data_IF_553611788910
#
_entry.id   IF_553611788910
#
_cell.length_a   1.000
_cell.length_b   1.000
_cell.length_c   1.000
_cell.angle_alpha   90.00
_cell.angle_beta   90.00
_cell.angle_gamma   90.00
#
_symmetry.space_group_name_H-M   'P 1'
#
loop_
_entity.id
_entity.type
_entity.pdbx_description
1 polymer ?
#
# COMPACT_ATOMS: atom_id res chain seq x y z
N UNK A 1 44.28 -38.09 33.07
CA UNK A 1 42.67 -38.63 32.78
C UNK A 1 41.98 -37.66 32.98
N UNK A 2 40.69 -37.54 32.45
CA UNK A 2 39.57 -37.01 32.10
C UNK A 2 39.03 -35.88 33.25
N UNK A 3 39.20 -34.50 32.28
CA UNK A 3 38.33 -33.63 32.46
C UNK A 3 36.59 -33.43 32.71
N UNK A 4 36.40 -32.73 33.95
CA UNK A 4 34.98 -32.88 34.36
C UNK A 4 33.83 -31.41 34.12
N UNK A 5 33.64 -31.53 33.27
CA UNK A 5 32.75 -30.67 32.56
C UNK A 5 31.47 -30.49 33.89
N UNK A 6 30.70 -29.51 34.14
CA UNK A 6 29.72 -29.12 35.48
C UNK A 6 28.76 -29.44 34.40
N UNK A 7 27.64 -30.31 34.55
CA UNK A 7 26.68 -30.96 34.19
C UNK A 7 25.33 -29.70 34.23
N UNK A 8 25.72 -28.37 35.02
CA UNK A 8 24.41 -27.37 35.23
C UNK A 8 24.13 -26.43 34.02
N UNK A 9 24.66 -26.30 32.94
CA UNK A 9 24.80 -25.82 31.86
C UNK A 9 24.11 -26.13 30.65
N UNK A 10 23.13 -27.28 30.74
CA UNK A 10 22.51 -28.18 29.79
C UNK A 10 21.32 -27.68 29.45
N UNK A 11 20.20 -27.46 31.05
CA UNK A 11 19.20 -27.31 30.87
C UNK A 11 18.74 -25.87 30.84
N UNK A 12 20.25 -25.09 30.46
CA UNK A 12 19.52 -23.56 30.12
C UNK A 12 19.91 -22.89 28.68
N UNK A 13 20.21 -24.10 28.04
CA UNK A 13 21.05 -24.14 26.97
C UNK A 13 19.72 -24.86 26.08
N UNK A 14 18.74 -25.74 26.47
CA UNK A 14 17.82 -26.10 25.82
C UNK A 14 16.36 -25.25 26.18
N UNK A 15 16.23 -24.31 27.01
CA UNK A 15 15.47 -23.59 27.84
C UNK A 15 15.61 -21.85 26.57
N UNK A 16 17.53 -22.06 26.29
CA UNK A 16 17.24 -20.89 25.33
C UNK A 16 17.49 -21.57 23.98
N UNK A 17 17.56 -22.95 23.32
CA UNK A 17 16.71 -22.95 22.38
C UNK A 17 15.40 -23.06 21.78
N UNK A 18 14.64 -23.58 22.90
CA UNK A 18 13.38 -23.76 22.84
C UNK A 18 12.85 -22.60 22.82
N UNK A 19 13.07 -21.30 23.27
CA UNK A 19 12.66 -20.14 23.25
C UNK A 19 12.87 -19.00 22.20
N UNK A 20 14.35 -19.54 21.27
CA UNK A 20 14.38 -19.47 20.22
C UNK A 20 13.93 -19.77 19.32
N UNK A 21 13.52 -21.04 19.13
CA UNK A 21 12.79 -21.70 18.07
C UNK A 21 11.03 -21.45 18.41
N UNK A 22 10.60 -20.92 19.47
CA UNK A 22 9.18 -20.65 19.52
C UNK A 22 8.83 -18.96 18.74
N UNK A 23 10.27 -18.01 19.32
CA UNK A 23 10.54 -16.92 18.94
C UNK A 23 10.42 -16.81 16.91
N UNK A 24 10.91 -17.60 16.44
CA UNK A 24 11.13 -18.06 15.37
C UNK A 24 9.99 -18.36 14.10
N UNK A 25 9.07 -18.91 15.18
CA UNK A 25 7.98 -19.51 14.86
C UNK A 25 6.58 -18.79 14.79
N UNK A 26 7.03 -17.56 15.54
CA UNK A 26 5.91 -16.45 15.56
C UNK A 26 5.97 -15.28 14.86
N UNK A 27 7.35 -15.05 14.41
CA UNK A 27 7.81 -14.52 12.86
C UNK A 27 7.63 -14.33 11.53
N UNK A 28 6.95 -16.17 11.92
CA UNK A 28 7.22 -16.74 9.90
C UNK A 28 5.10 -16.33 9.77
N UNK A 29 4.47 -16.09 10.21
CA UNK A 29 3.40 -15.34 10.28
C UNK A 29 3.42 -14.05 9.91
N UNK A 30 3.32 -13.60 8.86
CA UNK A 30 3.40 -11.96 8.38
C UNK A 30 2.20 -12.02 7.26
N UNK A 31 1.18 -11.62 7.75
CA UNK A 31 0.26 -11.27 6.77
C UNK A 31 0.50 -10.12 6.35
N UNK A 32 -0.16 -10.12 4.70
CA UNK A 32 0.49 -8.62 3.74
C UNK A 32 -0.48 -7.69 4.58
N UNK A 33 0.09 -6.61 5.09
CA UNK A 33 -0.40 -5.83 5.04
C UNK A 33 -0.57 -5.09 3.89
N UNK A 34 -1.80 -4.55 3.47
CA UNK A 34 -2.04 -3.97 1.81
C UNK A 34 -1.79 -2.78 2.17
N UNK A 35 -0.62 -1.95 1.73
CA UNK A 35 -0.21 -0.83 2.15
C UNK A 35 -1.75 0.48 1.04
N UNK A 36 -2.76 0.32 1.51
CA UNK A 36 -3.50 1.45 0.99
C UNK A 36 -3.24 3.08 1.39
N UNK A 37 -2.67 3.76 -0.01
CA UNK A 37 -2.50 4.85 0.74
C UNK A 37 -3.63 5.72 0.57
N UNK A 38 -4.36 6.07 1.96
CA UNK A 38 -5.23 6.64 2.23
C UNK A 38 -4.77 7.86 3.03
N UNK A 39 -5.82 9.38 2.75
CA UNK A 39 -5.65 10.55 3.09
C UNK A 39 -6.82 10.89 3.46
N UNK A 40 -6.55 11.93 4.44
CA UNK A 40 -8.51 12.58 4.22
C UNK A 40 -8.04 14.07 4.07
N UNK A 41 -9.20 14.45 3.21
CA UNK A 41 -9.61 15.63 2.48
C UNK A 41 -10.68 16.40 2.75
N UNK A 42 -10.86 17.23 3.46
CA UNK A 42 -12.33 18.25 4.17
C UNK A 42 -13.20 17.12 4.32
N UNK A 43 -13.09 16.44 6.12
CA UNK A 43 -13.74 15.78 6.27
C UNK A 43 -14.00 14.00 5.50
N UNK A 44 -13.55 13.94 4.27
CA UNK A 44 -13.58 13.05 3.20
C UNK A 44 -12.30 11.78 3.59
N UNK A 45 -12.21 10.44 3.73
CA UNK A 45 -11.29 9.73 3.77
C UNK A 45 -11.07 9.27 2.00
N UNK A 46 -10.13 9.34 1.45
CA UNK A 46 -9.97 9.06 0.05
C UNK A 46 -8.31 7.98 0.13
N UNK A 47 -9.03 6.68 -0.19
CA UNK A 47 -8.12 5.80 -0.12
C UNK A 47 -7.87 5.31 -1.26
N UNK A 48 -6.33 5.44 -2.24
CA UNK A 48 -5.80 4.55 -3.15
C UNK A 48 -6.01 3.03 -3.27
N UNK A 49 -6.88 2.62 -3.35
CA UNK A 49 -7.01 1.04 -3.84
C UNK A 49 -6.03 0.57 -4.72
N UNK A 50 -5.90 0.95 -5.94
CA UNK A 50 -5.11 0.66 -7.08
C UNK A 50 -4.76 1.43 -7.87
N UNK A 51 -3.53 1.85 -8.08
CA UNK A 51 -2.50 2.70 -8.83
C UNK A 51 -1.90 2.01 -10.27
N UNK A 52 -2.16 2.01 -11.10
CA UNK A 52 -1.28 1.34 -12.09
C UNK A 52 -0.72 2.72 -13.41
N UNK A 53 0.25 2.69 -13.17
CA UNK A 53 1.25 3.14 -14.39
C UNK A 53 1.12 2.84 -15.63
N UNK A 54 0.96 3.86 -17.08
CA UNK A 54 0.94 3.47 -18.49
C UNK A 54 2.56 2.88 -18.79
N UNK A 55 2.66 1.70 -18.99
CA UNK A 55 3.68 1.18 -19.64
C UNK A 55 4.36 2.70 -20.73
N UNK A 56 3.05 3.19 -21.46
CA UNK A 56 3.77 3.91 -23.00
C UNK A 56 3.93 5.42 -22.60
N UNK A 57 3.06 6.45 -21.38
CA UNK A 57 2.95 7.35 -20.92
C UNK A 57 3.07 7.54 -19.88
N UNK A 58 4.20 7.62 -19.38
CA UNK A 58 5.40 7.47 -17.47
C UNK A 58 4.26 8.68 -16.91
N UNK A 59 3.68 9.47 -17.79
CA UNK A 59 2.32 10.47 -16.71
C UNK A 59 1.24 9.80 -16.79
N UNK A 60 0.83 8.87 -17.32
CA UNK A 60 -0.28 8.59 -17.25
C UNK A 60 -0.54 7.72 -16.11
N UNK A 61 -1.68 7.83 -15.47
CA UNK A 61 -2.02 6.63 -14.17
C UNK A 61 -3.64 6.23 -14.44
N UNK A 62 -3.76 4.94 -14.12
CA UNK A 62 -5.12 4.17 -13.41
C UNK A 62 -5.13 4.00 -12.42
N UNK A 63 -6.06 4.71 -11.82
CA UNK A 63 -6.59 4.62 -10.42
C UNK A 63 -8.14 4.45 -9.89
N UNK A 64 -7.97 3.34 -9.50
CA UNK A 64 -9.40 3.03 -8.71
C UNK A 64 -9.29 3.56 -7.29
N UNK A 65 -10.00 4.44 -7.01
CA UNK A 65 -10.06 4.84 -5.51
C UNK A 65 -11.43 4.54 -4.70
N UNK A 66 -11.62 4.34 -3.37
CA UNK A 66 -12.18 4.76 -2.94
C UNK A 66 -12.68 5.74 -1.94
N UNK A 67 -14.08 6.67 -1.97
CA UNK A 67 -14.19 8.15 -1.07
C UNK A 67 -14.93 8.08 -0.10
N UNK A 68 -14.97 7.89 1.49
CA UNK A 68 -15.94 7.27 2.66
C UNK A 68 -16.22 5.56 2.28
N UNK A 69 -15.16 5.30 1.96
CA UNK A 69 -14.95 3.22 1.51
C UNK A 69 -16.13 3.00 0.38
N UNK A 70 -16.89 4.41 -0.47
CA UNK A 70 -17.26 3.85 -1.56
C UNK A 70 -16.70 4.40 -2.85
N UNK A 71 -16.63 3.45 -3.53
CA UNK A 71 -16.12 3.04 -4.67
C UNK A 71 -16.29 4.01 -5.78
N UNK A 72 -14.72 4.97 -6.14
CA UNK A 72 -14.72 5.89 -7.70
C UNK A 72 -14.76 4.47 -8.95
N UNK A 73 -15.36 5.29 -10.07
CA UNK A 73 -15.27 4.50 -11.18
C UNK A 73 -13.62 4.79 -11.68
N UNK A 74 -13.26 3.73 -12.20
CA UNK A 74 -11.84 3.29 -12.51
C UNK A 74 -11.53 4.41 -13.61
N UNK A 75 -10.77 5.58 -12.99
CA UNK A 75 -10.68 6.57 -13.46
C UNK A 75 -8.75 7.19 -14.16
N UNK A 76 -9.15 6.90 -15.76
CA UNK A 76 -7.29 7.52 -16.05
C UNK A 76 -7.14 8.96 -15.72
N UNK A 77 -5.89 9.14 -15.02
CA UNK A 77 -5.20 10.66 -14.53
C UNK A 77 -3.89 10.83 -15.38
N UNK A 78 -3.75 12.08 -15.94
CA UNK A 78 -2.55 12.73 -16.95
C UNK A 78 -2.06 13.83 -15.92
N UNK A 79 -1.18 13.12 -15.34
CA UNK A 79 -0.56 14.87 -14.05
C UNK A 79 0.02 15.30 -15.62
N UNK A 80 0.41 15.62 -17.17
CA UNK A 80 1.18 16.39 -17.30
C UNK A 80 0.21 17.34 -18.15
N UNK A 81 -1.14 17.16 -17.87
CA UNK A 81 -1.97 17.78 -18.85
C UNK A 81 -2.81 18.21 -17.40
N UNK A 82 -3.15 17.47 -16.29
CA UNK A 82 -3.48 17.87 -15.03
C UNK A 82 -5.61 17.23 -15.67
N UNK A 83 -5.30 16.31 -16.66
CA UNK A 83 -7.01 15.88 -16.50
C UNK A 83 -7.15 14.66 -15.90
N UNK A 84 -8.64 14.39 -15.65
CA UNK A 84 -8.97 13.23 -15.35
C UNK A 84 -10.08 12.72 -16.41
N UNK A 85 -9.98 11.36 -16.49
CA UNK A 85 -11.12 10.49 -17.92
C UNK A 85 -11.56 9.38 -17.18
N UNK A 86 -12.79 9.29 -16.93
CA UNK A 86 -13.57 8.28 -16.60
C UNK A 86 -13.21 7.46 -17.82
N UNK A 87 -13.22 6.12 -16.56
CA UNK A 87 -12.90 4.75 -18.20
C UNK A 87 -14.21 4.17 -17.86
N UNK A 88 -14.88 4.42 -16.82
CA UNK A 88 -16.52 3.33 -16.58
C UNK A 88 -17.41 4.26 -16.10
N UNK A 89 -18.97 4.25 -16.38
CA UNK A 89 -19.78 5.10 -15.54
C UNK A 89 -20.25 5.77 -16.56
N UNK A 90 -21.37 7.13 -16.09
CA UNK A 90 -22.05 8.23 -16.81
C UNK A 90 -20.86 9.00 -18.09
N UNK A 91 -20.07 9.13 -17.41
CA UNK A 91 -19.49 10.48 -17.56
C UNK A 91 -17.50 9.43 -18.24
N UNK A 92 -17.75 8.53 -19.11
CA UNK A 92 -17.23 7.63 -19.74
C UNK A 92 -16.40 8.44 -20.91
N UNK A 93 -14.87 8.61 -20.75
CA UNK A 93 -14.15 8.74 -21.89
C UNK A 93 -14.22 10.62 -21.72
N UNK A 94 -14.89 11.14 -21.42
CA UNK A 94 -15.24 12.27 -21.12
C UNK A 94 -13.67 13.48 -20.19
N UNK A 95 -13.04 13.92 -21.07
CA UNK A 95 -11.55 14.59 -20.25
C UNK A 95 -12.10 15.59 -18.99
N UNK A 96 -12.00 15.87 -17.82
CA UNK A 96 -12.16 16.92 -17.16
C UNK A 96 -11.24 17.41 -16.28
N UNK A 97 -11.09 18.49 -16.09
CA UNK A 97 -9.84 19.38 -15.26
C UNK A 97 -10.22 18.61 -13.82
N UNK A 98 -8.72 18.62 -13.35
CA UNK A 98 -8.35 18.72 -12.08
C UNK A 98 -9.27 19.67 -11.28
N UNK A 99 -10.26 19.53 -10.54
CA UNK A 99 -11.00 20.40 -9.82
C UNK A 99 -9.88 20.60 -8.36
N UNK A 100 -9.58 21.20 -7.60
CA UNK A 100 -8.72 21.84 -6.78
C UNK A 100 -9.05 20.68 -5.13
N UNK A 101 -9.98 20.56 -5.39
CA UNK A 101 -10.75 18.78 -4.51
C UNK A 101 -10.62 17.29 -4.99
N UNK A 102 -9.84 17.61 -6.46
CA UNK A 102 -10.03 15.75 -6.78
C UNK A 102 -8.70 14.98 -6.22
N UNK A 103 -8.96 13.68 -6.35
CA UNK A 103 -7.92 12.90 -5.84
C UNK A 103 -6.22 12.75 -6.98
N UNK A 104 -6.95 13.37 -8.40
CA UNK A 104 -5.48 14.11 -9.19
C UNK A 104 -4.42 14.60 -8.70
N UNK A 105 -5.02 15.77 -7.81
CA UNK A 105 -3.39 16.66 -7.42
C UNK A 105 -2.63 15.63 -6.45
N UNK A 106 -2.96 15.05 -5.32
CA UNK A 106 -2.56 14.35 -4.42
C UNK A 106 -1.95 13.20 -4.76
N UNK A 107 -2.56 12.74 -6.06
CA UNK A 107 -1.75 11.17 -6.68
C UNK A 107 -0.51 11.99 -7.28
N UNK A 108 -0.82 12.98 -8.46
CA UNK A 108 0.66 13.32 -8.97
C UNK A 108 1.44 14.07 -8.24
N UNK A 109 1.16 14.61 -6.84
CA UNK A 109 2.42 14.68 -6.06
C UNK A 109 3.22 13.21 -5.22
N UNK A 110 2.32 12.42 -4.95
CA UNK A 110 2.80 11.14 -4.94
C UNK A 110 3.77 10.14 -5.77
N UNK A 111 3.23 10.17 -6.71
CA UNK A 111 3.73 9.28 -7.97
C UNK A 111 5.17 10.16 -8.71
N UNK A 112 5.12 11.47 -8.07
CA UNK A 112 6.08 12.05 -8.82
C UNK A 112 7.23 12.14 -7.54
N UNK A 113 7.93 11.35 -6.70
CA UNK A 113 8.45 11.10 -5.53
C UNK A 113 9.82 10.40 -6.29
#
# INVERSE_FOLDING_TARGET
MSDSHPRRYRWLRYGLAIVGAIAFAVTSFALPVQARNCYDREAHTICLERVQRSAKYHWRYRVQATVDGQPQPLTRYDCRDRTRTPLKGAHKGQPQKFTSADIGDQLCTLVNR
#
